data_IF_606995690984
#
_entry.id   IF_606995690984
#
_cell.length_a   1.000
_cell.length_b   1.000
_cell.length_c   1.000
_cell.angle_alpha   90.00
_cell.angle_beta   90.00
_cell.angle_gamma   90.00
#
_symmetry.space_group_name_H-M   'P 1'
#
loop_
_entity.id
_entity.type
_entity.pdbx_description
1 polymer ?
#
# COMPACT_ATOMS: atom_id res chain seq x y z
N UNK A 1 3.21 -17.15 13.25
CA UNK A 1 4.08 -17.35 13.84
C UNK A 1 5.39 -16.63 14.26
N UNK A 2 6.30 -16.75 13.12
CA UNK A 2 7.94 -16.91 13.17
C UNK A 2 8.26 -15.38 13.43
N UNK A 3 7.54 -14.72 13.02
CA UNK A 3 8.23 -12.81 13.01
C UNK A 3 8.45 -12.44 14.24
N UNK A 4 7.76 -12.97 15.35
CA UNK A 4 7.67 -12.24 16.60
C UNK A 4 8.27 -12.07 17.43
N UNK A 5 9.14 -13.99 17.55
CA UNK A 5 9.97 -14.43 18.80
C UNK A 5 11.00 -13.52 17.60
N UNK A 6 11.50 -13.92 16.21
CA UNK A 6 12.80 -13.25 15.44
C UNK A 6 13.28 -12.21 16.44
N UNK A 7 11.61 -10.83 16.15
CA UNK A 7 11.97 -9.53 16.65
C UNK A 7 11.96 -9.28 17.67
N UNK A 8 12.03 -10.07 18.92
CA UNK A 8 11.90 -10.14 20.65
C UNK A 8 13.43 -10.43 21.30
N UNK A 9 14.16 -11.32 19.72
CA UNK A 9 15.24 -11.87 20.63
C UNK A 9 16.66 -10.87 20.87
N UNK A 10 16.61 -9.83 20.13
CA UNK A 10 17.70 -8.90 20.59
C UNK A 10 17.15 -8.00 22.05
N UNK A 11 15.77 -7.94 22.87
CA UNK A 11 15.68 -7.86 23.87
C UNK A 11 15.87 -8.52 25.20
N UNK A 12 15.37 -9.64 24.69
CA UNK A 12 15.78 -10.88 25.58
C UNK A 12 17.40 -11.30 25.78
N UNK A 13 17.55 -11.15 24.62
CA UNK A 13 19.29 -11.62 24.74
C UNK A 13 20.24 -10.49 25.89
N UNK A 14 19.59 -8.98 25.39
CA UNK A 14 20.30 -8.13 25.42
C UNK A 14 19.76 -7.42 27.34
N UNK A 15 18.75 -7.93 27.45
CA UNK A 15 18.15 -7.86 28.89
C UNK A 15 18.55 -8.97 29.75
N UNK A 16 18.78 -10.41 29.11
CA UNK A 16 20.02 -11.68 29.89
C UNK A 16 20.93 -10.80 30.35
N UNK A 17 21.65 -10.64 28.99
CA UNK A 17 23.26 -10.02 29.21
C UNK A 17 23.60 -9.17 30.59
N UNK A 18 22.75 -8.32 30.76
CA UNK A 18 22.29 -6.88 31.40
C UNK A 18 21.86 -7.58 32.56
N UNK A 19 21.00 -8.80 33.07
CA UNK A 19 21.30 -9.19 34.29
C UNK A 19 22.49 -10.55 34.55
N UNK A 20 23.06 -10.99 33.80
CA UNK A 20 24.00 -11.28 34.29
C UNK A 20 25.24 -10.92 34.54
N UNK A 21 25.44 -10.10 33.88
CA UNK A 21 26.67 -8.99 34.05
C UNK A 21 26.54 -8.11 35.63
N UNK A 22 25.11 -7.83 35.99
CA UNK A 22 24.75 -7.10 37.27
C UNK A 22 24.69 -8.49 38.16
N UNK A 23 24.43 -9.56 38.01
CA UNK A 23 25.17 -10.74 39.04
C UNK A 23 26.34 -11.24 38.83
N UNK A 24 26.90 -11.41 38.21
CA UNK A 24 28.92 -11.04 38.08
C UNK A 24 29.38 -10.12 38.82
N UNK A 25 28.97 -8.74 38.49
CA UNK A 25 29.81 -7.51 39.83
C UNK A 25 29.18 -8.07 40.84
N UNK A 26 27.82 -8.34 41.33
CA UNK A 26 27.71 -8.82 42.98
C UNK A 26 28.51 -9.47 43.20
N UNK A 27 28.64 -10.65 42.71
CA UNK A 27 29.27 -11.72 43.03
C UNK A 27 30.85 -11.80 43.20
N UNK A 28 31.46 -10.74 42.53
CA UNK A 28 32.90 -10.54 42.15
C UNK A 28 33.30 -9.49 43.27
N UNK A 29 34.30 -10.14 44.19
CA UNK A 29 34.69 -8.95 45.33
C UNK A 29 35.71 -8.25 44.80
N UNK A 30 36.94 -9.05 44.06
CA UNK A 30 37.99 -7.79 43.52
C UNK A 30 37.76 -8.12 41.96
N UNK A 31 38.15 -6.75 41.42
CA UNK A 31 37.73 -6.55 40.13
C UNK A 31 39.16 -6.41 39.35
N UNK A 32 39.26 -7.07 38.53
CA UNK A 32 40.56 -7.12 37.51
C UNK A 32 40.51 -5.40 36.29
N UNK A 33 41.68 -4.71 36.20
CA UNK A 33 41.29 -3.65 35.20
C UNK A 33 40.80 -4.22 33.96
N UNK A 34 41.25 -5.11 33.44
CA UNK A 34 41.02 -5.84 32.13
C UNK A 34 38.97 -6.42 32.81
N UNK A 35 38.41 -7.33 33.44
CA UNK A 35 36.78 -7.42 34.03
C UNK A 35 36.13 -5.97 33.84
N UNK A 36 36.75 -4.67 34.46
CA UNK A 36 36.09 -3.84 34.55
C UNK A 36 35.47 -3.27 33.24
N UNK A 37 36.74 -3.19 32.33
CA UNK A 37 36.88 -2.71 30.67
C UNK A 37 36.02 -4.05 29.98
N UNK A 38 35.57 -4.73 30.63
CA UNK A 38 34.99 -6.07 29.85
C UNK A 38 33.28 -6.16 30.17
N UNK A 39 32.64 -5.51 31.45
CA UNK A 39 32.13 -5.26 32.09
C UNK A 39 31.43 -3.70 31.14
N UNK A 40 32.21 -2.60 31.23
CA UNK A 40 31.61 -1.64 30.76
C UNK A 40 30.82 -2.26 29.38
N UNK A 41 32.25 -2.68 28.30
CA UNK A 41 31.70 -3.50 27.22
C UNK A 41 29.96 -3.80 26.66
N UNK A 42 30.26 -5.40 27.96
CA UNK A 42 28.87 -5.95 28.12
C UNK A 42 27.77 -5.15 28.25
N UNK A 43 27.89 -4.04 28.97
CA UNK A 43 26.51 -3.09 29.42
C UNK A 43 26.28 -2.35 28.11
N UNK A 44 27.19 -1.77 27.39
CA UNK A 44 26.77 -1.30 26.09
C UNK A 44 26.52 -2.06 24.83
N UNK A 45 27.12 -3.43 24.96
CA UNK A 45 25.97 -4.30 24.18
C UNK A 45 24.76 -4.35 24.27
N UNK A 46 24.55 -4.89 25.50
CA UNK A 46 23.34 -5.10 25.97
C UNK A 46 22.36 -3.97 25.99
N UNK A 47 22.81 -2.99 26.07
CA UNK A 47 21.92 -1.55 26.19
C UNK A 47 21.77 -1.42 24.41
N UNK A 48 22.50 -1.30 23.34
CA UNK A 48 22.81 -1.47 22.42
C UNK A 48 21.72 -3.14 21.32
N UNK A 49 21.68 -3.93 21.94
CA UNK A 49 20.63 -4.98 21.76
C UNK A 49 19.46 -4.48 22.22
N UNK A 50 19.12 -3.91 23.40
CA UNK A 50 17.86 -3.69 23.98
C UNK A 50 17.59 -2.53 22.67
N UNK A 51 17.74 -1.85 22.62
CA UNK A 51 17.81 -0.55 21.59
C UNK A 51 17.16 -1.33 20.11
N UNK A 52 18.11 -1.69 19.48
CA UNK A 52 17.71 -2.65 18.57
C UNK A 52 16.67 -3.30 18.31
N UNK A 53 15.77 -4.05 19.21
CA UNK A 53 14.79 -4.43 19.55
C UNK A 53 13.30 -3.84 19.74
N UNK A 54 14.13 -2.49 20.31
CA UNK A 54 12.73 -1.85 20.35
C UNK A 54 12.20 -0.63 19.02
N UNK A 55 13.46 -0.52 18.37
CA UNK A 55 13.27 -0.11 17.46
C UNK A 55 12.73 -1.02 16.05
N UNK A 56 12.84 -2.58 15.99
CA UNK A 56 12.02 -3.68 15.82
C UNK A 56 10.81 -3.85 15.53
N UNK A 57 10.32 -2.81 16.94
CA UNK A 57 9.02 -3.37 17.50
C UNK A 57 8.15 -1.73 17.40
N UNK A 58 9.18 -0.78 16.95
CA UNK A 58 8.03 0.22 16.60
C UNK A 58 7.98 0.32 14.80
N UNK A 59 8.75 -0.42 14.24
CA UNK A 59 8.15 -0.64 12.87
C UNK A 59 7.16 -1.43 13.20
N UNK A 60 6.06 -1.12 13.25
CA UNK A 60 4.96 -1.89 12.44
C UNK A 60 3.99 -0.97 11.87
N UNK A 61 3.34 -0.77 10.63
CA UNK A 61 2.60 -0.34 9.88
C UNK A 61 1.75 -0.15 10.52
N UNK A 62 0.98 0.60 11.27
CA UNK A 62 -0.55 0.44 11.29
C UNK A 62 -1.75 0.27 10.56
N UNK A 63 -1.98 -0.84 9.95
CA UNK A 63 -2.67 -1.07 9.21
C UNK A 63 -4.14 -0.33 9.33
N UNK A 64 -4.80 0.69 8.09
CA UNK A 64 -5.91 1.63 8.48
C UNK A 64 -6.57 0.82 8.56
N UNK A 65 -7.65 1.37 9.35
CA UNK A 65 -9.20 0.12 9.46
C UNK A 65 -9.81 0.21 8.46
N UNK A 66 -10.09 -1.04 7.52
CA UNK A 66 -10.88 -1.13 6.39
C UNK A 66 -11.77 -1.46 6.64
N UNK A 67 -12.65 -0.58 5.74
CA UNK A 67 -14.54 -0.78 5.61
C UNK A 67 -14.48 -1.43 4.58
N UNK A 68 -15.93 -2.17 4.68
CA UNK A 68 -16.64 -2.77 3.94
C UNK A 68 -17.23 -1.48 2.87
N UNK A 69 -16.85 -1.76 1.52
CA UNK A 69 -17.44 -1.00 0.84
C UNK A 69 -19.21 -0.69 0.47
N UNK A 70 -19.71 0.03 -0.27
CA UNK A 70 -21.35 -0.09 -0.68
C UNK A 70 -21.54 -0.18 -1.71
N UNK A 71 -21.79 -0.87 -2.46
CA UNK A 71 -21.62 -1.42 -3.56
C UNK A 71 -22.28 -2.66 -4.08
N UNK A 72 -22.30 -3.22 -5.21
CA UNK A 72 -22.37 -4.75 -5.64
C UNK A 72 -21.73 -5.13 -6.60
N UNK A 73 -20.97 -6.28 -6.00
CA UNK A 73 -19.70 -6.94 -7.06
C UNK A 73 -20.09 -7.28 -8.10
N UNK A 74 -18.95 -6.59 -9.54
CA UNK A 74 -19.47 -6.43 -10.45
C UNK A 74 -18.50 -6.69 -11.25
N UNK A 75 -18.70 -6.81 -13.15
CA UNK A 75 -17.31 -6.42 -14.08
C UNK A 75 -18.31 -6.14 -15.64
N UNK A 76 -18.05 -5.42 -15.71
CA UNK A 76 -18.87 -4.67 -16.87
C UNK A 76 -17.86 -3.76 -17.63
N UNK A 77 -18.05 -4.51 -19.40
CA UNK A 77 -17.19 -3.91 -20.40
C UNK A 77 -17.83 -3.13 -20.91
N UNK A 78 -17.07 -2.19 -21.85
CA UNK A 78 -17.87 -1.75 -22.89
C UNK A 78 -17.87 -2.40 -24.37
N UNK A 79 -19.45 -2.60 -25.39
CA UNK A 79 -19.32 -3.76 -25.97
C UNK A 79 -18.94 -3.55 -27.11
N UNK A 80 -18.74 -2.56 -27.51
CA UNK A 80 -17.40 -2.61 -28.89
C UNK A 80 -16.47 -2.53 -29.02
N UNK A 81 -15.87 -3.15 -28.03
CA UNK A 81 -14.13 -3.42 -27.32
C UNK A 81 -13.36 -4.41 -28.61
N UNK A 82 -13.01 -4.56 -29.48
CA UNK A 82 -12.38 -6.22 -29.68
C UNK A 82 -11.72 -6.60 -28.50
N UNK A 83 -12.06 -7.95 -28.97
CA UNK A 83 -11.77 -9.28 -28.02
C UNK A 83 -10.09 -9.34 -27.00
N UNK A 84 -9.59 -9.26 -28.06
CA UNK A 84 -8.02 -8.78 -27.81
C UNK A 84 -8.09 -7.58 -26.64
N UNK A 85 -8.63 -6.32 -27.00
CA UNK A 85 -8.71 -5.57 -25.32
C UNK A 85 -9.71 -6.01 -24.51
N UNK A 86 -10.66 -6.33 -24.81
CA UNK A 86 -11.97 -7.11 -23.85
C UNK A 86 -11.07 -7.96 -22.33
N UNK A 87 -10.29 -8.68 -23.01
CA UNK A 87 -9.24 -10.19 -22.61
C UNK A 87 -8.04 -9.34 -21.98
N UNK A 88 -7.46 -8.41 -22.11
CA UNK A 88 -6.64 -7.54 -21.74
C UNK A 88 -6.52 -6.78 -20.62
N UNK A 89 -7.85 -6.31 -21.03
CA UNK A 89 -8.91 -5.21 -19.58
C UNK A 89 -9.19 -5.91 -18.58
N UNK A 90 -9.74 -7.25 -18.54
CA UNK A 90 -10.22 -8.38 -18.15
C UNK A 90 -8.89 -9.33 -16.81
N UNK A 91 -7.55 -9.48 -17.97
CA UNK A 91 -6.52 -9.69 -17.19
C UNK A 91 -6.12 -8.74 -16.11
N UNK A 92 -5.51 -7.35 -16.89
CA UNK A 92 -5.06 -6.56 -16.02
C UNK A 92 -6.27 -6.04 -14.76
N UNK A 93 -7.42 -6.02 -14.76
CA UNK A 93 -8.02 -5.35 -13.89
C UNK A 93 -7.94 -6.91 -12.84
N UNK A 94 -8.02 -8.29 -13.09
CA UNK A 94 -8.19 -9.02 -12.44
C UNK A 94 -6.72 -9.50 -11.61
N UNK A 95 -5.69 -9.12 -12.05
CA UNK A 95 -4.46 -9.11 -11.72
C UNK A 95 -4.73 -7.53 -9.76
N UNK A 96 -4.74 -6.41 -10.44
CA UNK A 96 -5.11 -5.50 -9.25
C UNK A 96 -5.82 -5.90 -8.46
N UNK A 97 -6.85 -6.51 -8.75
CA UNK A 97 -8.28 -6.53 -7.65
C UNK A 97 -7.60 -7.98 -6.57
N UNK A 98 -7.00 -8.41 -7.18
CA UNK A 98 -6.15 -9.97 -6.46
C UNK A 98 -4.79 -9.39 -5.89
N UNK A 99 -3.96 -8.89 -6.28
CA UNK A 99 -2.77 -8.40 -6.16
C UNK A 99 -2.27 -7.18 -5.10
N UNK A 100 -3.36 -6.37 -5.31
CA UNK A 100 -2.98 -5.02 -4.28
C UNK A 100 -4.31 -4.64 -3.46
N UNK A 101 -4.26 -3.72 -2.37
CA UNK A 101 -5.21 -3.68 -1.87
C UNK A 101 -6.78 -2.75 -2.50
N UNK A 102 -6.86 -2.62 -4.06
CA UNK A 102 -7.94 -2.54 -4.75
C UNK A 102 -9.09 -3.20 -4.58
N UNK A 103 -10.64 -2.52 -4.12
CA UNK A 103 -11.68 -3.27 -4.32
C UNK A 103 -12.52 -2.90 -5.29
N UNK A 104 -12.69 -1.61 -5.69
CA UNK A 104 -13.04 -1.05 -7.13
C UNK A 104 -12.27 -0.39 -8.09
N UNK A 105 -12.63 -0.29 -9.52
CA UNK A 105 -11.73 0.13 -10.42
C UNK A 105 -12.69 0.04 -11.89
N UNK A 106 -11.76 1.22 -12.10
CA UNK A 106 -12.45 1.56 -13.34
C UNK A 106 -11.77 2.16 -14.76
N UNK A 107 -11.80 1.91 -15.55
CA UNK A 107 -11.07 2.35 -16.77
C UNK A 107 -11.30 3.39 -17.64
N UNK A 108 -11.01 4.51 -17.63
CA UNK A 108 -11.38 5.45 -18.52
C UNK A 108 -10.70 5.69 -20.14
N UNK A 109 -10.98 5.58 -20.98
CA UNK A 109 -10.17 5.92 -22.13
C UNK A 109 -10.85 6.45 -23.23
N UNK A 110 -10.37 7.98 -23.72
CA UNK A 110 -10.89 8.62 -24.78
C UNK A 110 -11.96 9.30 -24.94
N UNK A 111 -12.55 9.48 -23.59
CA UNK A 111 -13.99 10.34 -23.08
C UNK A 111 -14.93 9.31 -22.62
N UNK A 112 -14.77 7.50 -22.74
CA UNK A 112 -15.48 6.25 -22.63
C UNK A 112 -14.96 5.56 -21.31
N UNK A 113 -16.05 5.04 -20.47
CA UNK A 113 -15.70 4.22 -19.23
C UNK A 113 -15.12 2.73 -20.13
N UNK A 114 -14.41 2.09 -20.44
CA UNK A 114 -14.05 1.00 -21.18
C UNK A 114 -14.11 -0.34 -19.91
N UNK A 115 -13.89 -0.42 -18.95
CA UNK A 115 -13.94 -1.15 -17.46
C UNK A 115 -14.72 -0.60 -16.53
N UNK A 116 -15.68 -1.68 -16.04
CA UNK A 116 -15.74 -1.51 -14.40
C UNK A 116 -15.81 -2.69 -13.82
N UNK A 117 -15.11 -2.78 -13.12
CA UNK A 117 -14.87 -4.08 -11.95
C UNK A 117 -15.05 -3.69 -10.55
N UNK A 118 -15.12 -4.76 -9.85
CA UNK A 118 -15.17 -5.17 -8.29
C UNK A 118 -16.21 -4.64 -7.85
N UNK A 119 -16.23 -3.82 -6.40
CA UNK A 119 -17.18 -3.39 -5.77
C UNK A 119 -17.36 -1.55 -6.98
N UNK A 120 -19.01 -2.03 -7.25
CA UNK A 120 -19.54 -1.05 -8.43
C UNK A 120 -20.33 -0.22 -7.55
N UNK A 121 -20.35 1.03 -7.69
CA UNK A 121 -21.22 2.14 -7.66
C UNK A 121 -22.41 2.23 -8.60
N UNK A 122 -23.63 2.85 -7.94
CA UNK A 122 -25.05 2.62 -8.77
C UNK A 122 -24.58 3.60 -10.32
N UNK A 123 -23.48 4.72 -9.96
CA UNK A 123 -23.44 5.77 -10.74
C UNK A 123 -22.37 5.15 -11.54
N UNK A 124 -22.42 4.89 -13.05
CA UNK A 124 -21.13 4.45 -13.99
C UNK A 124 -21.08 5.48 -14.80
N UNK A 125 -21.43 6.94 -14.56
CA UNK A 125 -20.75 7.97 -15.56
C UNK A 125 -19.25 8.14 -15.15
N UNK A 126 -18.11 8.42 -15.65
CA UNK A 126 -16.70 8.92 -15.31
C UNK A 126 -17.37 10.65 -15.89
N UNK A 127 -17.00 12.01 -14.99
CA UNK A 127 -17.32 13.33 -15.68
C UNK A 127 -15.72 13.78 -15.05
N UNK A 128 -14.33 13.49 -16.14
CA UNK A 128 -13.62 14.20 -15.42
C UNK A 128 -13.52 15.64 -15.28
N UNK A 129 -13.15 15.71 -13.93
CA UNK A 129 -12.83 17.35 -13.36
C UNK A 129 -11.29 17.45 -12.95
N UNK A 130 -11.23 18.31 -11.90
CA UNK A 130 -9.77 18.87 -12.00
C UNK A 130 -8.66 17.90 -11.96
N UNK A 131 -9.07 16.32 -11.06
CA UNK A 131 -8.11 15.18 -10.37
C UNK A 131 -7.67 14.79 -12.22
N UNK A 132 -8.48 14.08 -12.58
CA UNK A 132 -8.67 13.68 -14.04
C UNK A 132 -7.77 14.62 -15.02
N UNK A 133 -8.52 15.41 -15.42
CA UNK A 133 -7.74 16.49 -16.10
C UNK A 133 -6.25 16.86 -15.53
N UNK A 134 -5.75 17.02 -14.52
CA UNK A 134 -4.67 16.85 -14.11
C UNK A 134 -3.69 15.90 -14.47
N UNK A 135 -4.03 14.38 -14.02
CA UNK A 135 -3.49 13.25 -14.67
C UNK A 135 -3.34 13.00 -15.72
N UNK A 136 -4.27 13.32 -16.85
CA UNK A 136 -4.24 13.50 -18.70
C UNK A 136 -3.58 14.43 -18.63
N UNK A 137 -3.39 15.54 -18.21
CA UNK A 137 -2.32 16.59 -18.59
C UNK A 137 -0.91 16.68 -18.68
N UNK A 138 -0.99 16.08 -17.56
CA UNK A 138 0.76 15.92 -16.46
C UNK A 138 1.05 14.89 -16.93
N UNK A 139 0.58 13.50 -17.55
CA UNK A 139 0.76 12.26 -17.38
C UNK A 139 1.52 12.24 -15.91
N UNK A 140 1.17 12.68 -14.78
CA UNK A 140 1.51 11.76 -13.75
C UNK A 140 0.42 11.52 -12.50
N UNK A 141 0.76 10.45 -12.09
CA UNK A 141 -0.01 9.70 -11.19
C UNK A 141 -1.05 10.35 -10.17
N UNK A 142 -2.00 9.79 -9.51
CA UNK A 142 -2.30 11.17 -8.58
C UNK A 142 -2.35 10.10 -7.46
N UNK A 143 -2.19 10.26 -6.34
CA UNK A 143 -2.50 8.94 -5.10
C UNK A 143 -3.27 9.97 -3.92
N UNK A 144 -4.48 9.65 -3.89
CA UNK A 144 -5.41 10.52 -2.72
C UNK A 144 -5.39 9.55 -1.53
N UNK A 145 -4.65 9.68 -0.31
CA UNK A 145 -4.60 8.80 0.16
C UNK A 145 -5.45 8.98 1.54
N UNK A 146 -6.18 9.60 1.53
CA UNK A 146 -7.79 10.01 2.00
C UNK A 146 -8.73 10.56 1.92
N UNK A 147 -9.89 9.77 0.81
CA UNK A 147 -10.53 10.63 0.21
C UNK A 147 -11.56 11.44 0.75
N UNK A 148 -11.53 10.87 1.94
CA UNK A 148 -12.81 11.92 3.00
C UNK A 148 -12.75 13.53 3.41
N UNK A 149 -10.71 13.80 3.11
CA UNK A 149 -10.62 15.02 3.67
C UNK A 149 -10.22 15.86 1.77
N UNK A 150 -10.66 15.19 0.80
CA UNK A 150 -10.29 15.85 0.00
C UNK A 150 -11.84 16.66 -0.58
N UNK A 151 -12.07 17.93 -0.63
CA UNK A 151 -13.36 18.52 -1.02
C UNK A 151 -13.19 18.13 -2.61
N UNK A 152 -12.64 17.90 -3.15
CA UNK A 152 -12.88 17.63 -4.83
C UNK A 152 -13.51 15.81 -5.10
N UNK A 153 -14.05 15.03 -3.49
CA UNK A 153 -14.09 13.73 -3.77
C UNK A 153 -15.69 13.35 -4.67
N UNK A 154 -16.21 13.98 -5.19
CA UNK A 154 -17.46 14.33 -5.62
C UNK A 154 -17.13 14.39 -7.43
N UNK A 155 -15.30 14.00 -7.39
CA UNK A 155 -14.92 13.68 -8.71
C UNK A 155 -15.42 12.25 -9.39
N UNK A 156 -15.43 11.44 -8.21
CA UNK A 156 -15.04 10.12 -8.03
C UNK A 156 -16.39 9.14 -7.46
N UNK A 157 -17.64 9.66 -7.24
CA UNK A 157 -18.84 9.10 -7.06
C UNK A 157 -19.50 7.79 -8.05
N UNK A 158 -18.55 7.62 -9.18
CA UNK A 158 -18.73 6.55 -10.08
C UNK A 158 -18.17 5.28 -8.91
N UNK A 159 -17.22 5.43 -8.12
CA UNK A 159 -16.74 4.79 -6.98
C UNK A 159 -17.28 4.32 -6.25
N UNK A 160 -17.94 3.49 -5.21
CA UNK A 160 -18.28 3.20 -3.59
C UNK A 160 -18.60 4.31 -2.79
N UNK A 161 -19.37 4.90 -3.09
CA UNK A 161 -19.63 6.83 -1.83
C UNK A 161 -18.47 6.28 -0.03
N UNK A 162 -18.17 5.43 0.37
CA UNK A 162 -17.57 4.90 1.16
C UNK A 162 -16.15 4.47 0.87
N UNK A 163 -15.50 4.63 -0.40
CA UNK A 163 -14.28 4.61 -1.15
C UNK A 163 -13.32 5.20 0.32
N UNK A 164 -11.65 4.79 0.56
CA UNK A 164 -10.99 5.36 1.50
C UNK A 164 -9.99 5.96 0.72
N UNK A 165 -9.76 5.41 -0.36
CA UNK A 165 -7.76 5.67 -1.00
C UNK A 165 -8.55 5.86 -2.51
N UNK A 166 -7.63 6.70 -3.52
CA UNK A 166 -7.79 6.34 -4.65
C UNK A 166 -6.63 6.57 -5.42
N UNK A 167 -6.14 5.96 -6.51
CA UNK A 167 -5.15 6.37 -7.40
C UNK A 167 -5.54 6.50 -8.58
N UNK A 168 -5.68 7.39 -9.12
CA UNK A 168 -5.54 7.92 -10.86
C UNK A 168 -3.95 7.61 -11.23
N UNK A 169 -3.91 6.52 -12.37
CA UNK A 169 -2.85 6.46 -12.94
C UNK A 169 -3.22 6.57 -14.68
N UNK A 170 -2.37 7.54 -14.81
CA UNK A 170 -2.38 7.73 -16.51
C UNK A 170 -2.04 6.59 -17.48
N UNK A 171 -2.94 6.07 -18.33
CA UNK A 171 -2.94 4.85 -19.24
C UNK A 171 -2.13 5.72 -21.23
N UNK A 172 -1.12 5.85 -20.70
CA UNK A 172 -0.87 6.98 -21.92
C UNK A 172 -1.47 7.97 -22.01
N UNK A 173 -1.63 8.92 -23.37
CA UNK A 173 -2.37 9.92 -23.56
C UNK A 173 -3.23 10.54 -23.05
N UNK A 174 -4.09 9.71 -23.15
CA UNK A 174 -5.50 9.63 -24.10
C UNK A 174 -6.70 8.59 -22.58
N UNK A 175 -5.93 8.19 -21.35
CA UNK A 175 -6.61 6.91 -20.36
C UNK A 175 -6.19 7.44 -19.19
N UNK A 176 -6.94 7.08 -18.59
CA UNK A 176 -6.87 6.94 -17.09
C UNK A 176 -7.36 5.47 -15.94
N UNK A 177 -6.40 4.90 -15.39
CA UNK A 177 -6.87 3.63 -14.82
C UNK A 177 -7.41 4.40 -13.47
N UNK A 178 -8.40 3.87 -12.50
CA UNK A 178 -9.06 4.86 -11.55
C UNK A 178 -8.76 3.66 -10.51
N UNK A 179 -8.54 3.77 -9.66
CA UNK A 179 -8.34 2.51 -8.51
C UNK A 179 -9.03 2.55 -6.97
N UNK A 180 -10.08 2.26 -6.59
CA UNK A 180 -10.45 2.55 -5.40
C UNK A 180 -10.44 1.92 -4.18
N UNK A 181 -9.91 2.11 -2.91
CA UNK A 181 -9.21 1.13 -1.67
C UNK A 181 -9.98 1.33 -0.53
N UNK A 182 -10.22 0.38 -0.03
CA UNK A 182 -11.02 0.29 1.20
C UNK A 182 -10.48 0.63 2.35
N UNK A 183 -9.30 1.00 2.49
CA UNK A 183 -8.62 1.46 3.59
C UNK A 183 -7.67 2.79 3.25
N UNK A 184 -7.37 4.08 4.33
CA UNK A 184 -6.83 4.97 3.87
C UNK A 184 -4.79 4.78 3.56
N UNK A 185 -4.64 5.45 3.18
CA UNK A 185 -3.07 5.41 2.77
C UNK A 185 -2.73 3.63 3.02
N UNK A 186 -3.52 2.68 1.78
CA UNK A 186 -3.36 1.25 1.68
C UNK A 186 -2.40 0.93 0.60
N UNK A 187 -2.63 1.53 -0.40
CA UNK A 187 -1.10 1.36 -1.39
C UNK A 187 0.14 1.56 -0.78
N UNK A 188 1.03 0.44 -1.10
CA UNK A 188 2.12 0.41 -1.28
C UNK A 188 3.17 0.79 -2.43
N UNK A 189 4.27 1.34 -2.23
CA UNK A 189 5.34 1.72 -3.47
C UNK A 189 5.44 0.59 -3.99
N UNK A 190 5.59 -0.79 -4.02
CA UNK A 190 5.22 -1.91 -3.96
C UNK A 190 3.92 -1.75 -5.45
N UNK A 191 3.10 -1.95 -4.91
CA UNK A 191 1.54 -1.75 -5.51
C UNK A 191 1.38 -0.34 -6.07
N UNK A 192 1.86 0.75 -6.16
CA UNK A 192 2.32 2.02 -7.27
C UNK A 192 2.87 1.14 -8.77
N UNK A 193 4.08 0.90 -7.83
CA UNK A 193 5.06 0.17 -9.20
C UNK A 193 4.34 -0.55 -10.13
N UNK A 194 3.30 -1.95 -9.83
CA UNK A 194 2.42 -2.48 -10.53
C UNK A 194 1.22 -2.10 -11.08
N UNK A 195 0.91 -1.57 -10.45
CA UNK A 195 -0.61 -0.32 -11.32
C UNK A 195 0.70 0.28 -12.16
N UNK A 196 1.65 1.48 -12.73
CA UNK A 196 1.85 1.97 -13.19
C UNK A 196 2.33 1.04 -14.40
N UNK A 197 3.51 -0.11 -14.33
CA UNK A 197 3.44 -1.61 -14.79
C UNK A 197 2.52 -1.75 -15.61
N UNK A 198 1.18 -2.43 -15.31
CA UNK A 198 -0.09 -2.38 -15.59
C UNK A 198 -0.26 -1.45 -17.04
N UNK A 199 -0.81 -0.24 -16.40
CA UNK A 199 -1.05 0.48 -17.34
C UNK A 199 -0.12 1.05 -18.56
N UNK A 200 1.11 0.94 -18.33
CA UNK A 200 2.22 1.54 -19.35
C UNK A 200 1.77 -0.38 -20.38
N UNK A 201 1.58 -1.16 -19.94
CA UNK A 201 1.44 -2.32 -20.59
C UNK A 201 -0.21 -1.93 -21.42
N UNK A 202 -0.91 -1.97 -20.88
CA UNK A 202 -2.60 -1.59 -21.60
C UNK A 202 -2.62 0.06 -22.13
N UNK A 203 -1.79 0.66 -22.32
CA UNK A 203 -1.62 1.99 -23.33
C UNK A 203 -1.17 1.64 -24.55
N UNK A 204 -0.31 0.33 -24.52
CA UNK A 204 0.25 -0.09 -25.58
C UNK A 204 -1.08 -0.91 -26.57
N UNK A 205 -2.23 -2.20 -25.70
CA UNK A 205 -2.80 -2.54 -26.26
C UNK A 205 -4.14 -1.72 -26.74
N UNK A 206 -4.39 -0.70 -25.96
CA UNK A 206 -5.18 0.43 -26.37
C UNK A 206 -4.89 1.99 -27.79
N UNK A 207 -3.86 1.05 -28.02
CA UNK A 207 -3.23 2.30 -29.15
C UNK A 207 -3.26 1.42 -30.49
N UNK A 208 -3.55 -0.14 -30.05
CA UNK A 208 -3.18 -0.65 -31.51
C UNK A 208 -4.48 -0.96 -31.88
#
# INVERSE_FOLDING_TARGET
>A
MTNDFLRRLPIVVGGLGAVLLLINRLLTPDITDSQARADVLGVILSAVLILIGLLWQQVQPRLPDAVQLVGEEGFVLAPDLPETVKTELAWASHLLLTNTVTRSLVVYYQGKVLLRRGILAEKSEVVPRAILKRVLEKQKPVYLVDLKVYPGRIEFDYLPENTQGVICQPIGKEGVFILGANAPRSYTKQDEIWIAGIADKLAVTLKG
#
